data_IF_951784775287
#
_entry.id   IF_951784775287
#
_cell.length_a   1.000
_cell.length_b   1.000
_cell.length_c   1.000
_cell.angle_alpha   90.00
_cell.angle_beta   90.00
_cell.angle_gamma   90.00
#
_symmetry.space_group_name_H-M   'P 1'
#
loop_
_entity.id
_entity.type
_entity.pdbx_description
1 polymer ?
#
# COMPACT_ATOMS: atom_id res chain seq x y z
N UNK A 1 18.77 16.63 5.04
CA UNK A 1 17.52 16.28 5.65
C UNK A 1 16.94 14.70 5.34
N UNK A 2 16.60 14.77 6.20
CA UNK A 2 16.40 12.99 5.98
C UNK A 2 14.61 12.94 6.04
N UNK A 3 14.17 11.69 5.46
CA UNK A 3 12.57 11.23 5.07
C UNK A 3 12.67 9.82 6.02
N UNK A 4 11.05 10.14 6.59
CA UNK A 4 10.90 8.74 7.41
C UNK A 4 9.98 8.14 6.20
N UNK A 5 9.93 6.98 6.25
CA UNK A 5 8.90 6.19 4.98
C UNK A 5 8.56 4.68 6.02
N UNK A 6 7.69 4.95 6.03
CA UNK A 6 6.54 3.24 6.61
C UNK A 6 5.75 2.70 5.95
N UNK A 7 5.78 1.08 5.99
CA UNK A 7 5.36 0.61 5.45
C UNK A 7 4.29 -0.38 6.54
N UNK A 8 2.70 0.23 7.17
CA UNK A 8 2.01 -0.54 8.13
C UNK A 8 1.12 -1.52 7.62
N UNK A 9 1.45 -2.90 7.88
CA UNK A 9 0.87 -3.75 7.38
C UNK A 9 0.17 -4.21 8.81
N UNK A 10 -0.96 -5.53 8.25
CA UNK A 10 -1.42 -5.72 9.30
C UNK A 10 -0.74 -7.07 10.61
N UNK A 11 0.52 -7.45 9.52
CA UNK A 11 1.21 -8.55 10.21
C UNK A 11 2.64 -8.32 10.66
N UNK A 12 2.95 -7.37 9.43
CA UNK A 12 4.47 -7.05 9.40
C UNK A 12 4.43 -5.22 9.55
N UNK A 13 4.95 -4.61 10.19
CA UNK A 13 5.36 -2.84 9.77
C UNK A 13 7.05 -3.15 9.57
N UNK A 14 7.15 -1.95 8.69
CA UNK A 14 8.91 -1.49 8.51
C UNK A 14 8.61 0.02 8.44
N UNK A 15 9.72 0.39 8.91
CA UNK A 15 9.97 1.63 9.27
C UNK A 15 11.00 1.81 8.95
N UNK A 16 11.74 3.17 8.01
CA UNK A 16 13.02 3.48 7.69
C UNK A 16 13.04 4.71 7.49
N UNK A 17 14.57 5.45 7.51
CA UNK A 17 14.94 6.63 7.09
C UNK A 17 15.89 6.59 6.19
N UNK A 18 15.35 7.62 5.33
CA UNK A 18 16.40 8.04 3.89
C UNK A 18 17.14 9.15 3.86
N UNK A 19 17.94 9.12 2.84
CA UNK A 19 18.36 10.43 2.72
C UNK A 19 17.53 11.19 1.81
N UNK A 20 17.40 12.40 1.36
CA UNK A 20 16.84 13.54 0.65
C UNK A 20 17.75 13.50 -0.62
N UNK A 21 17.64 12.79 -1.18
CA UNK A 21 18.63 13.13 -2.61
C UNK A 21 17.78 12.71 -3.59
N UNK A 22 18.09 13.38 -5.13
CA UNK A 22 17.22 12.45 -5.87
C UNK A 22 17.28 10.85 -5.87
N UNK A 23 17.85 10.28 -5.76
CA UNK A 23 17.56 8.63 -5.75
C UNK A 23 18.16 8.62 -4.13
N UNK A 24 16.74 8.58 -3.19
CA UNK A 24 17.37 8.21 -1.69
C UNK A 24 17.93 6.96 -1.31
N UNK A 25 18.77 6.66 -0.29
CA UNK A 25 19.55 6.17 0.27
C UNK A 25 18.93 5.69 1.69
N UNK A 26 18.94 4.23 2.03
CA UNK A 26 18.20 3.61 2.60
C UNK A 26 19.24 3.91 4.24
N UNK A 27 18.98 4.73 5.18
CA UNK A 27 19.69 4.91 5.94
C UNK A 27 19.70 4.06 7.69
N UNK A 28 18.34 4.06 7.84
CA UNK A 28 18.03 3.10 8.64
C UNK A 28 16.39 2.64 8.34
N UNK A 29 17.14 1.05 9.16
CA UNK A 29 15.56 0.79 9.01
C UNK A 29 15.26 -0.55 9.54
N UNK A 30 13.85 -0.78 10.30
CA UNK A 30 13.31 -1.84 11.49
C UNK A 30 12.53 -2.41 10.73
N UNK A 31 12.17 -3.64 10.95
CA UNK A 31 11.12 -4.20 10.88
C UNK A 31 10.63 -4.71 12.32
N UNK A 32 9.23 -4.81 11.97
CA UNK A 32 8.24 -5.47 13.55
C UNK A 32 7.58 -6.14 12.93
N UNK A 33 6.88 -7.25 14.26
CA UNK A 33 6.23 -7.83 14.02
C UNK A 33 4.40 -7.40 14.77
N UNK A 34 3.57 -7.06 13.90
CA UNK A 34 2.92 -6.22 14.50
C UNK A 34 1.98 -6.30 15.39
N UNK A 35 1.81 -7.61 15.14
CA UNK A 35 0.77 -8.81 16.49
C UNK A 35 1.62 -8.34 17.95
N UNK A 36 2.76 -8.52 17.96
CA UNK A 36 3.83 -8.45 19.57
C UNK A 36 3.59 -6.83 19.88
N UNK A 37 3.04 -5.58 19.12
CA UNK A 37 2.70 -4.46 19.90
C UNK A 37 1.62 -3.77 20.04
N UNK A 38 1.54 -3.13 21.28
CA UNK A 38 -0.25 -2.85 21.58
C UNK A 38 -0.48 -1.65 20.60
N UNK A 39 0.14 -0.87 19.84
CA UNK A 39 -0.21 -0.36 18.98
C UNK A 39 1.11 0.98 18.09
N UNK A 40 0.67 1.04 17.23
CA UNK A 40 1.66 1.58 15.98
C UNK A 40 2.21 2.75 16.71
N UNK A 41 1.38 4.05 17.81
CA UNK A 41 2.42 4.54 18.77
C UNK A 41 3.45 3.63 19.36
N UNK A 42 3.28 2.91 19.88
CA UNK A 42 4.53 2.25 20.42
C UNK A 42 6.01 1.40 19.65
N UNK A 43 5.47 0.99 18.62
CA UNK A 43 6.47 0.66 17.50
C UNK A 43 6.72 1.82 17.00
N UNK A 44 6.35 3.16 16.76
CA UNK A 44 6.92 4.33 16.32
C UNK A 44 7.82 5.16 17.07
N UNK A 45 7.33 5.13 18.67
CA UNK A 45 8.28 5.34 19.27
C UNK A 45 10.03 4.73 19.60
N UNK A 46 9.65 3.41 19.34
CA UNK A 46 10.68 2.44 19.76
C UNK A 46 11.52 2.69 18.33
N UNK A 47 10.94 3.04 17.53
CA UNK A 47 11.85 2.85 15.96
C UNK A 47 12.55 3.93 16.16
N UNK A 48 11.56 5.76 17.02
CA UNK A 48 12.23 6.73 16.91
C UNK A 48 13.59 6.56 17.97
N UNK A 49 13.52 5.94 18.92
CA UNK A 49 14.43 5.91 20.38
C UNK A 49 15.45 4.90 19.77
N UNK A 50 15.49 4.17 19.23
CA UNK A 50 16.90 3.25 18.17
C UNK A 50 17.48 4.24 16.88
N UNK A 51 16.99 4.84 16.56
CA UNK A 51 17.81 6.31 15.76
C UNK A 51 19.41 6.65 16.02
N UNK A 52 20.39 5.63 15.24
CA UNK A 52 21.91 5.72 15.44
C UNK A 52 22.29 7.33 15.69
N UNK A 53 22.60 7.99 16.85
CA UNK A 53 22.75 9.40 16.59
C UNK A 53 23.80 10.19 15.58
N UNK A 54 24.12 9.53 14.58
CA UNK A 54 25.00 9.77 13.18
C UNK A 54 23.43 10.36 12.82
N UNK A 55 22.19 10.24 12.46
CA UNK A 55 21.28 10.14 11.64
C UNK A 55 20.52 11.32 12.10
N UNK A 56 20.01 12.33 11.63
CA UNK A 56 19.39 13.56 12.07
C UNK A 56 18.14 12.90 11.73
N UNK A 57 16.99 13.82 12.78
CA UNK A 57 15.62 13.01 13.14
C UNK A 57 15.24 13.89 11.47
N UNK A 58 13.96 13.05 10.61
CA UNK A 58 13.41 13.83 9.63
C UNK A 58 12.70 14.71 9.67
N UNK A 59 12.25 15.61 8.95
CA UNK A 59 11.55 16.54 9.02
C UNK A 59 9.79 15.98 8.14
N UNK A 60 9.97 14.64 7.58
CA UNK A 60 8.94 14.71 6.76
C UNK A 60 8.61 13.35 6.87
N UNK A 61 7.72 12.77 7.25
CA UNK A 61 7.23 11.24 7.19
C UNK A 61 5.85 10.77 5.96
N UNK A 62 6.15 9.41 5.50
CA UNK A 62 5.09 9.30 5.17
C UNK A 62 4.89 7.79 5.21
N UNK A 63 3.39 7.08 5.49
CA UNK A 63 3.48 6.28 5.89
C UNK A 63 2.69 5.58 4.89
N UNK A 64 2.77 4.41 4.39
CA UNK A 64 1.79 3.29 3.66
C UNK A 64 0.81 2.51 4.40
N UNK A 65 -0.56 2.53 4.92
CA UNK A 65 -1.20 1.99 5.54
C UNK A 65 -2.50 1.32 4.86
N UNK A 66 -2.78 -0.16 5.09
CA UNK A 66 -3.58 -0.52 4.56
C UNK A 66 -5.27 -0.27 5.15
N UNK A 67 -6.17 0.12 4.35
CA UNK A 67 -7.36 0.75 5.13
C UNK A 67 -7.74 2.27 4.28
N UNK A 68 -8.91 2.32 4.87
CA UNK A 68 -9.56 3.89 4.41
C UNK A 68 -9.13 4.58 5.26
N UNK A 69 -7.90 5.94 4.47
CA UNK A 69 -7.20 7.11 5.67
C UNK A 69 -8.64 8.21 5.56
N UNK A 70 -9.65 8.26 6.73
CA UNK A 70 -9.91 9.97 6.37
C UNK A 70 -9.40 10.90 7.37
N UNK A 71 -9.55 12.29 7.17
CA UNK A 71 -8.42 13.40 7.75
C UNK A 71 -7.37 13.01 8.37
N UNK A 72 -6.18 12.05 7.62
CA UNK A 72 -5.33 12.00 8.10
C UNK A 72 -5.36 10.66 9.35
N UNK A 73 -6.53 9.86 9.41
CA UNK A 73 -6.38 9.23 10.70
C UNK A 73 -6.59 7.91 9.67
N UNK A 74 -6.39 6.46 10.34
CA UNK A 74 -6.97 5.37 9.72
C UNK A 74 -6.75 4.04 10.76
N UNK A 75 -7.81 3.48 10.78
CA UNK A 75 -8.35 2.50 12.18
C UNK A 75 -7.93 1.32 11.07
N UNK A 76 -6.75 0.25 11.71
CA UNK A 76 -6.24 -1.17 11.23
C UNK A 76 -6.94 -2.34 12.07
N UNK A 77 -8.18 -2.66 11.21
CA UNK A 77 -9.07 -3.23 11.83
C UNK A 77 -8.62 -4.90 12.39
N UNK A 78 -7.85 -4.95 11.92
CA UNK A 78 -7.30 -6.31 12.39
C UNK A 78 -6.27 -6.62 13.50
N UNK A 79 -5.58 -5.36 13.92
CA UNK A 79 -4.74 -5.09 14.68
C UNK A 79 -5.85 -4.49 16.16
N UNK A 80 -7.12 -3.48 15.62
CA UNK A 80 -8.02 -3.08 16.63
C UNK A 80 -7.00 -1.48 16.54
N UNK A 81 -6.08 -0.88 15.61
CA UNK A 81 -5.17 -0.06 16.23
C UNK A 81 -5.71 1.11 15.60
N UNK A 82 -5.40 2.06 15.95
CA UNK A 82 -5.86 3.94 15.41
C UNK A 82 -4.69 4.31 15.39
N UNK A 83 -4.21 5.30 13.92
CA UNK A 83 -3.40 5.76 14.30
C UNK A 83 -4.06 7.44 13.64
N UNK A 84 -3.06 8.01 14.35
CA UNK A 84 -2.96 9.59 13.60
C UNK A 84 -2.43 10.44 14.13
N UNK A 85 -1.66 10.93 12.65
CA UNK A 85 -0.17 11.75 12.34
C UNK A 85 -0.23 12.77 12.81
N UNK A 86 -1.48 13.82 13.87
CA UNK A 86 -0.94 14.47 14.56
C UNK A 86 -0.27 14.33 16.13
N UNK A 87 -0.74 12.93 16.49
CA UNK A 87 -0.49 12.05 17.75
C UNK A 87 1.37 11.72 17.33
N UNK A 88 1.65 10.83 15.99
CA UNK A 88 2.95 10.89 15.54
C UNK A 88 3.63 11.56 15.96
N UNK A 89 3.56 12.89 15.04
CA UNK A 89 4.54 14.31 14.74
C UNK A 89 4.60 14.89 16.71
N UNK A 90 3.66 14.87 17.43
CA UNK A 90 3.93 14.55 18.96
C UNK A 90 5.24 14.18 19.77
N UNK A 91 4.59 12.95 19.54
CA UNK A 91 5.74 11.58 19.92
C UNK A 91 7.39 11.89 19.39
N UNK A 92 7.09 12.20 17.91
CA UNK A 92 8.59 12.04 17.08
C UNK A 92 9.34 13.56 17.06
N UNK A 93 8.87 14.68 17.30
CA UNK A 93 9.05 15.87 16.72
C UNK A 93 9.53 15.78 15.16
N UNK A 94 8.76 15.20 14.51
CA UNK A 94 8.75 14.91 13.22
C UNK A 94 7.58 15.95 12.75
N UNK A 95 7.47 17.16 12.31
CA UNK A 95 6.92 18.13 11.58
C UNK A 95 5.65 17.86 10.82
N UNK A 96 6.09 17.06 10.12
CA UNK A 96 4.75 16.31 8.84
C UNK A 96 5.08 14.79 8.87
N UNK A 97 4.01 14.48 9.44
CA UNK A 97 3.46 12.52 8.52
C UNK A 97 2.15 13.09 7.86
N UNK A 98 2.56 12.06 6.26
CA UNK A 98 1.04 11.83 6.03
C UNK A 98 1.08 10.48 6.03
N UNK A 99 -0.41 9.65 6.17
CA UNK A 99 -0.81 9.00 5.85
C UNK A 99 -1.27 8.62 4.14
N UNK A 100 -0.60 7.62 3.72
CA UNK A 100 -1.14 7.00 2.36
C UNK A 100 -1.62 5.73 2.12
N UNK A 101 -2.37 5.41 1.13
CA UNK A 101 -2.90 3.76 1.26
C UNK A 101 -1.53 2.97 0.38
N UNK A 102 -1.81 2.26 0.97
CA UNK A 102 -0.25 1.03 0.67
C UNK A 102 -0.20 0.67 -0.45
N UNK A 103 -1.35 0.73 -1.13
CA UNK A 103 -1.23 0.13 -2.71
C UNK A 103 -1.69 1.54 -3.40
N UNK A 104 -2.09 2.38 -3.01
CA UNK A 104 -1.86 3.65 -3.86
C UNK A 104 -0.07 4.37 -4.17
N UNK A 105 0.46 4.00 -2.87
CA UNK A 105 1.92 4.57 -2.39
C UNK A 105 2.80 4.08 -3.59
N UNK A 106 2.50 3.26 -4.45
CA UNK A 106 3.49 2.77 -5.43
C UNK A 106 3.59 3.43 -6.75
N UNK A 107 2.14 3.89 -6.78
CA UNK A 107 2.11 4.72 -8.17
C UNK A 107 3.32 6.04 -7.90
N UNK A 108 3.55 6.70 -7.09
CA UNK A 108 4.80 7.43 -6.57
C UNK A 108 6.04 6.74 -6.54
N UNK A 109 6.12 5.38 -6.62
CA UNK A 109 7.18 4.54 -7.29
C UNK A 109 7.65 4.34 -8.58
N UNK A 110 6.64 4.43 -9.52
CA UNK A 110 6.95 4.22 -10.98
C UNK A 110 8.07 5.18 -11.55
N UNK A 111 8.12 6.39 -11.49
CA UNK A 111 9.33 7.17 -12.08
C UNK A 111 10.55 6.86 -11.16
N UNK A 112 10.44 5.84 -10.02
CA UNK A 112 11.68 5.80 -10.08
C UNK A 112 11.98 4.32 -10.42
N UNK A 113 11.25 2.87 -11.35
CA UNK A 113 11.89 2.05 -11.25
C UNK A 113 12.45 2.08 -12.30
N UNK A 114 13.88 1.19 -12.03
CA UNK A 114 15.00 0.66 -13.02
C UNK A 114 14.61 -0.59 -14.21
N UNK A 115 15.36 -0.42 -15.18
CA UNK A 115 14.62 -0.91 -15.97
C UNK A 115 14.84 -2.73 -15.81
N UNK A 116 15.80 -3.22 -14.82
CA UNK A 116 15.59 -4.55 -14.06
C UNK A 116 14.79 -5.05 -12.96
N UNK A 117 13.39 -3.72 -12.79
CA UNK A 117 12.69 -3.70 -11.97
C UNK A 117 10.91 -4.38 -12.60
N UNK A 118 10.93 -3.97 -13.44
CA UNK A 118 10.18 -4.20 -14.43
C UNK A 118 10.03 -5.16 -15.63
N UNK A 119 9.21 -5.63 -16.29
CA UNK A 119 9.13 -6.57 -17.40
C UNK A 119 8.08 -5.72 -18.10
N UNK A 120 8.13 -5.61 -19.82
CA UNK A 120 7.37 -5.08 -20.32
C UNK A 120 6.48 -6.24 -21.11
N UNK A 121 4.89 -6.53 -20.75
CA UNK A 121 4.11 -7.54 -21.23
C UNK A 121 3.55 -7.34 -22.53
N UNK A 122 3.05 -6.15 -22.73
CA UNK A 122 2.43 -5.38 -24.13
C UNK A 122 2.85 -3.82 -24.37
N UNK A 123 2.62 -3.74 -25.57
CA UNK A 123 2.71 -2.32 -25.78
C UNK A 123 4.47 -2.27 -25.81
N UNK A 124 4.96 -0.57 -26.08
CA UNK A 124 5.89 -0.07 -25.77
C UNK A 124 6.00 0.86 -24.90
N UNK A 125 6.99 1.62 -24.12
CA UNK A 125 7.18 1.96 -23.25
C UNK A 125 7.65 3.65 -24.15
N UNK A 126 6.39 4.28 -23.85
CA UNK A 126 6.95 5.79 -24.76
C UNK A 126 7.54 6.46 -23.72
N UNK A 127 8.73 6.24 -24.05
CA UNK A 127 9.99 7.12 -23.22
C UNK A 127 9.97 8.68 -23.64
N UNK A 128 9.30 9.25 -24.22
CA UNK A 128 9.50 10.08 -25.28
C UNK A 128 8.75 11.61 -24.89
N UNK A 129 7.89 11.67 -24.68
CA UNK A 129 6.98 13.09 -24.57
C UNK A 129 7.00 13.97 -23.27
N UNK A 130 8.13 14.88 -23.58
CA UNK A 130 8.43 15.69 -22.34
C UNK A 130 7.10 16.61 -21.62
N UNK A 131 6.02 16.52 -22.35
CA UNK A 131 4.92 17.48 -22.27
C UNK A 131 3.09 16.34 -22.04
N UNK A 132 3.34 15.10 -21.61
CA UNK A 132 2.20 14.54 -21.46
C UNK A 132 1.53 14.12 -20.15
N UNK A 133 0.39 14.34 -19.91
CA UNK A 133 -0.10 13.81 -18.94
C UNK A 133 -0.39 11.90 -18.81
N UNK A 134 0.32 11.41 -18.20
CA UNK A 134 -0.37 9.69 -18.22
C UNK A 134 -1.40 9.49 -17.37
N UNK A 135 -2.01 8.95 -17.26
CA UNK A 135 -2.64 8.16 -16.57
C UNK A 135 -2.26 6.39 -16.39
N UNK A 136 -2.07 6.16 -15.24
CA UNK A 136 -1.46 5.10 -14.44
C UNK A 136 -2.72 4.40 -13.78
N UNK A 137 -2.91 2.93 -13.92
CA UNK A 137 -3.75 2.31 -13.28
C UNK A 137 -2.72 0.90 -12.96
N UNK A 138 -2.61 0.91 -11.63
CA UNK A 138 -2.43 -0.53 -10.91
C UNK A 138 -3.02 -1.33 -10.50
N UNK A 139 -3.01 -2.37 -10.96
CA UNK A 139 -3.56 -3.65 -10.27
C UNK A 139 -2.70 -5.07 -9.73
N UNK A 140 -3.12 -5.05 -8.21
CA UNK A 140 -1.94 -6.68 -7.99
C UNK A 140 -3.00 -7.38 -7.13
N UNK A 141 -2.63 -8.93 -7.18
CA UNK A 141 -3.14 -9.62 -6.25
C UNK A 141 -2.46 -9.98 -5.73
N UNK A 142 -2.71 -9.69 -4.20
CA UNK A 142 -1.67 -9.78 -3.15
C UNK A 142 -2.50 -11.08 -2.22
N UNK A 143 -2.61 -10.63 -0.67
CA UNK A 143 -3.76 -11.21 -0.28
C UNK A 143 -5.06 -10.95 -0.59
N UNK A 144 -5.25 -9.86 -1.04
CA UNK A 144 -6.86 -8.70 -1.60
C UNK A 144 -6.20 -8.83 -3.05
N UNK A 145 -6.98 -8.17 -3.25
CA UNK A 145 -6.84 -6.82 -5.15
C UNK A 145 -6.76 -5.76 -4.70
N UNK A 146 -5.90 -5.38 -5.14
CA UNK A 146 -5.50 -3.61 -5.00
C UNK A 146 -5.62 -3.38 -6.47
N UNK A 147 -6.80 -1.91 -6.13
CA UNK A 147 -6.18 -1.38 -7.39
C UNK A 147 -5.90 0.75 -6.85
N UNK A 148 -5.09 1.03 -8.14
CA UNK A 148 -5.15 2.46 -7.14
C UNK A 148 -5.07 3.20 -9.05
N UNK A 149 -5.26 4.20 -9.32
CA UNK A 149 -5.03 5.09 -10.07
C UNK A 149 -4.43 6.72 -10.37
N UNK A 150 -3.78 6.62 -11.11
CA UNK A 150 -3.01 8.02 -10.69
C UNK A 150 -2.65 8.99 -12.31
N UNK A 151 -2.94 10.24 -12.16
CA UNK A 151 -2.39 11.13 -13.51
C UNK A 151 -0.86 11.73 -13.21
N UNK A 152 0.30 10.75 -13.85
CA UNK A 152 0.96 11.99 -13.78
C UNK A 152 1.35 12.60 -14.97
N UNK A 153 1.88 13.85 -14.19
CA UNK A 153 2.21 15.30 -14.96
C UNK A 153 3.98 15.49 -14.69
N UNK A 154 3.92 16.58 -15.59
CA UNK A 154 5.46 17.02 -15.24
C UNK A 154 5.65 17.56 -13.90
N UNK A 155 4.40 18.23 -13.14
CA UNK A 155 4.68 18.61 -12.29
C UNK A 155 4.03 18.46 -10.92
N UNK A 156 3.70 17.37 -10.80
CA UNK A 156 2.52 16.82 -9.72
C UNK A 156 2.29 14.91 -10.60
N UNK A 157 1.86 14.47 -9.29
CA UNK A 157 1.34 13.01 -9.38
C UNK A 157 -0.03 13.30 -8.45
N UNK A 158 -1.29 13.54 -9.41
CA UNK A 158 -2.29 12.83 -8.51
C UNK A 158 -2.86 11.45 -8.59
N UNK A 159 -3.04 10.92 -7.05
CA UNK A 159 -3.69 9.67 -7.07
C UNK A 159 -5.20 9.51 -6.45
N UNK A 160 -5.65 8.86 -7.29
CA UNK A 160 -7.17 8.22 -7.10
C UNK A 160 -7.40 6.84 -6.78
N UNK A 161 -7.46 6.94 -5.02
CA UNK A 161 -7.73 5.47 -4.72
C UNK A 161 -9.20 4.71 -4.96
N UNK A 162 -8.73 3.29 -4.93
CA UNK A 162 -9.97 2.75 -5.67
C UNK A 162 -10.28 1.43 -4.95
N UNK A 163 -11.02 1.05 -4.73
CA UNK A 163 -12.27 0.46 -3.94
C UNK A 163 -12.31 -1.03 -5.29
N UNK A 164 -11.75 -0.95 -6.26
CA UNK A 164 -12.34 -2.12 -7.56
C UNK A 164 -12.28 -3.47 -7.78
N UNK A 165 -11.18 -3.64 -6.88
CA UNK A 165 -11.42 -4.95 -5.98
C UNK A 165 -12.53 -5.51 -5.23
N UNK A 166 -13.34 -4.89 -4.47
CA UNK A 166 -14.71 -5.10 -4.19
C UNK A 166 -16.10 -5.12 -4.84
N UNK A 167 -15.30 -4.66 -6.56
CA UNK A 167 -16.51 -4.83 -7.50
C UNK A 167 -17.21 -6.33 -7.64
N UNK A 168 -18.45 -6.50 -8.17
CA UNK A 168 -19.34 -7.90 -8.19
C UNK A 168 -17.82 -8.74 -9.33
N UNK A 169 -17.72 -9.55 -9.34
CA UNK A 169 -17.45 -10.78 -10.12
C UNK A 169 -18.24 -11.46 -11.07
N UNK A 170 -17.60 -11.16 -12.56
CA UNK A 170 -18.89 -11.09 -13.22
C UNK A 170 -18.50 -12.48 -14.07
N UNK A 171 -19.18 -13.71 -13.93
CA UNK A 171 -19.16 -14.72 -14.72
C UNK A 171 -19.35 -15.12 -16.18
N UNK A 172 -18.54 -15.36 -16.79
CA UNK A 172 -18.50 -15.59 -18.23
C UNK A 172 -18.76 -16.56 -19.04
N UNK A 173 -18.51 -17.71 -18.16
CA UNK A 173 -18.72 -19.26 -18.79
C UNK A 173 -19.37 -20.37 -17.27
N UNK A 174 -20.11 -20.93 -18.01
CA UNK A 174 -20.78 -22.01 -17.19
C UNK A 174 -20.24 -22.83 -15.25
N UNK A 175 -18.76 -22.59 -15.55
CA UNK A 175 -17.71 -23.02 -14.67
C UNK A 175 -17.31 -21.95 -13.77
N UNK A 176 -17.36 -21.01 -14.40
CA UNK A 176 -17.46 -19.39 -13.53
C UNK A 176 -18.72 -19.10 -12.25
N UNK A 177 -19.90 -19.40 -13.31
CA UNK A 177 -21.28 -19.05 -12.59
C UNK A 177 -21.63 -20.88 -11.56
N UNK A 178 -20.71 -21.76 -11.49
CA UNK A 178 -20.94 -23.24 -10.74
C UNK A 178 -19.51 -22.32 -9.33
N UNK A 179 -18.46 -22.11 -9.90
CA UNK A 179 -17.54 -21.17 -8.90
C UNK A 179 -18.38 -20.45 -7.85
N UNK A 180 -19.64 -19.10 -8.75
CA UNK A 180 -20.04 -18.36 -7.95
C UNK A 180 -20.87 -18.56 -6.43
N UNK A 181 -21.39 -19.37 -7.24
CA UNK A 181 -22.87 -20.23 -6.38
C UNK A 181 -22.03 -20.91 -5.36
N UNK A 182 -20.80 -21.95 -5.53
CA UNK A 182 -20.27 -22.56 -4.07
C UNK A 182 -19.81 -21.47 -3.60
N UNK A 183 -19.24 -20.39 -3.87
CA UNK A 183 -18.77 -19.36 -2.74
C UNK A 183 -20.01 -18.75 -2.50
N UNK A 184 -20.58 -18.28 -2.95
CA UNK A 184 -21.71 -17.58 -2.29
C UNK A 184 -22.33 -18.64 -0.70
N UNK A 185 -22.77 -19.86 -1.34
CA UNK A 185 -23.00 -21.06 -0.23
C UNK A 185 -21.49 -21.72 1.09
N UNK A 186 -20.42 -21.40 0.44
CA UNK A 186 -19.31 -21.87 1.16
C UNK A 186 -18.96 -20.35 2.09
N UNK A 187 -19.46 -19.31 1.84
CA UNK A 187 -19.03 -18.09 2.78
C UNK A 187 -20.12 -17.54 3.29
N UNK A 188 -21.25 -17.92 2.92
CA UNK A 188 -22.77 -17.42 3.40
C UNK A 188 -22.27 -16.08 3.02
N UNK A 189 -22.18 -15.78 1.69
CA UNK A 189 -22.73 -14.37 1.52
C UNK A 189 -23.41 -14.05 0.04
N UNK A 190 -24.25 -12.76 -0.29
CA UNK A 190 -24.98 -12.60 -0.97
C UNK A 190 -24.26 -12.19 -2.49
N UNK A 191 -23.10 -11.87 -2.15
CA UNK A 191 -22.39 -11.23 -3.67
C UNK A 191 -20.57 -11.63 -3.69
N UNK A 192 -20.34 -12.17 -4.94
CA UNK A 192 -19.25 -12.47 -4.51
C UNK A 192 -17.96 -11.04 -5.36
N UNK A 193 -17.19 -10.83 -4.47
CA UNK A 193 -16.35 -9.67 -5.72
C UNK A 193 -15.51 -10.45 -6.30
N UNK A 194 -14.66 -9.25 -7.43
CA UNK A 194 -13.47 -9.83 -8.34
C UNK A 194 -12.09 -10.51 -7.01
N UNK A 195 -11.71 -9.85 -6.05
CA UNK A 195 -10.92 -10.21 -4.78
C UNK A 195 -11.36 -11.18 -4.49
N UNK A 196 -11.94 -12.13 -4.61
CA UNK A 196 -12.46 -12.97 -3.78
C UNK A 196 -12.49 -14.51 -4.91
N UNK A 197 -11.95 -13.86 -6.38
CA UNK A 197 -11.34 -15.08 -7.23
C UNK A 197 -9.74 -14.83 -7.68
N UNK A 198 -9.63 -13.27 -8.14
CA UNK A 198 -8.47 -12.43 -8.52
C UNK A 198 -7.40 -12.31 -7.11
N UNK A 199 -7.12 -13.21 -6.36
CA UNK A 199 -6.41 -12.91 -4.68
C UNK A 199 -5.42 -13.93 -4.34
N UNK A 200 -4.48 -13.87 -4.08
CA UNK A 200 -4.36 -15.80 -3.17
C UNK A 200 -5.17 -16.17 -2.41
N UNK A 201 -6.04 -15.50 -1.76
CA UNK A 201 -7.50 -15.92 -1.00
C UNK A 201 -7.97 -17.00 -1.99
N UNK A 202 -8.51 -16.30 -3.08
CA UNK A 202 -9.34 -16.51 -4.61
C UNK A 202 -8.72 -17.73 -5.02
N UNK A 203 -7.31 -17.85 -5.08
CA UNK A 203 -6.43 -19.17 -5.66
C UNK A 203 -7.02 -20.37 -4.76
N UNK A 204 -6.90 -19.88 -3.07
CA UNK A 204 -7.02 -21.02 -2.14
C UNK A 204 -8.29 -21.46 -2.31
N UNK A 205 -9.35 -20.68 -2.43
CA UNK A 205 -11.06 -21.28 -2.55
C UNK A 205 -10.93 -21.83 -3.71
N UNK A 206 -10.41 -21.24 -5.23
CA UNK A 206 -10.30 -22.05 -6.16
C UNK A 206 -9.98 -23.61 -6.22
N UNK A 207 -8.61 -23.57 -5.53
CA UNK A 207 -8.40 -24.90 -5.36
C UNK A 207 -9.20 -26.01 -4.02
N UNK A 208 -9.88 -25.18 -3.63
CA UNK A 208 -10.77 -26.13 -2.36
C UNK A 208 -12.22 -26.59 -3.20
N UNK A 209 -12.77 -25.91 -4.50
CA UNK A 209 -13.61 -25.77 -4.83
C UNK A 209 -13.62 -27.28 -6.04
N UNK A 210 -12.49 -27.54 -6.94
CA UNK A 210 -11.71 -28.23 -7.68
C UNK A 210 -11.68 -29.34 -7.14
#
# INVERSE_FOLDING_TARGET
>A
MNLLAGDLGGTKTLLAIYSNESYPKKLFSKYYISSEWKSFDSIFEDFIKQLPNHISLPLYGCIGVAGQIKDQNVKITNLGWEVDTKKLSLLSKINNIELINDFSVLIYGIPFFKKDQYEVIQGEINSGAKNKQELIAIIGAGTGLGISRGLITNKSISIFPSEGGHREFSPRTENEWELVKWLKKKLNIQRVSIERVVSGSGLGMIARWK
#
